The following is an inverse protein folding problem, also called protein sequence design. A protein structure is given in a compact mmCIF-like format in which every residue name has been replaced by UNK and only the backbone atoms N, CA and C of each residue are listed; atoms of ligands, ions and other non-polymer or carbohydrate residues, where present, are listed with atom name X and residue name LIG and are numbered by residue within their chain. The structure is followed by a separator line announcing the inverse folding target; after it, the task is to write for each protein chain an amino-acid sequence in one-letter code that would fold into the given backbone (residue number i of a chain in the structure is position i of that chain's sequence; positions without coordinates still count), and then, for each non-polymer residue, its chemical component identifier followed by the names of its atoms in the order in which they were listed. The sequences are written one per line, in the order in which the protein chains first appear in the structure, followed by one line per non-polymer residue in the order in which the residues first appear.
data_IF_415420134520
#
_entry.id   IF_415420134520
#
_cell.length_a   1.000
_cell.length_b   1.000
_cell.length_c   1.000
_cell.angle_alpha   90.00
_cell.angle_beta   90.00
_cell.angle_gamma   90.00
#
_symmetry.space_group_name_H-M   'P 1'
#
loop_
_entity.id
_entity.type
_entity.pdbx_description
1 polymer ?
#
# COMPACT_ATOMS: atom_id res chain seq x y z
N UNK A 1 -0.78 22.14 -18.84
CA UNK A 1 1.18 21.75 -18.44
C UNK A 1 1.07 22.08 -20.18
N UNK A 2 2.49 22.54 -20.77
CA UNK A 2 2.98 22.50 -22.25
C UNK A 2 4.24 21.54 -21.80
N UNK A 3 4.18 20.98 -22.87
CA UNK A 3 5.67 20.04 -23.11
C UNK A 3 6.38 20.82 -24.28
N UNK A 4 7.93 21.52 -23.48
CA UNK A 4 8.71 21.88 -24.31
C UNK A 4 9.45 20.42 -24.59
N UNK A 5 10.77 20.76 -25.74
CA UNK A 5 12.05 19.69 -25.93
C UNK A 5 12.30 18.95 -24.64
N UNK A 6 12.95 19.68 -23.61
CA UNK A 6 13.15 19.25 -22.43
C UNK A 6 13.47 19.46 -20.72
N UNK A 7 11.47 20.17 -21.12
CA UNK A 7 10.87 20.57 -19.66
C UNK A 7 9.86 20.64 -20.04
N UNK A 8 8.23 20.82 -18.96
CA UNK A 8 7.61 21.15 -18.57
C UNK A 8 6.96 21.98 -18.09
N UNK A 9 6.43 22.99 -18.48
CA UNK A 9 5.78 24.31 -17.94
C UNK A 9 4.22 24.22 -17.80
N UNK A 10 4.07 24.42 -16.22
CA UNK A 10 2.66 24.62 -15.78
C UNK A 10 2.22 26.23 -16.36
N UNK A 11 0.86 26.08 -17.08
CA UNK A 11 0.60 27.13 -17.56
C UNK A 11 -0.50 27.79 -16.40
N UNK A 12 -0.85 26.77 -15.75
CA UNK A 12 -2.34 27.69 -15.15
C UNK A 12 -2.79 26.01 -13.99
N UNK A 13 -2.87 26.23 -13.07
CA UNK A 13 -3.57 25.28 -11.45
C UNK A 13 -4.92 25.47 -10.95
N UNK A 14 -5.85 24.49 -11.13
CA UNK A 14 -7.02 24.69 -10.14
C UNK A 14 -6.91 23.92 -9.37
N UNK A 15 -6.95 24.36 -8.00
CA UNK A 15 -7.10 23.53 -7.15
C UNK A 15 -8.51 23.66 -6.63
N UNK A 16 -8.51 21.97 -6.42
CA UNK A 16 -10.05 21.72 -6.14
C UNK A 16 -10.39 21.52 -4.46
N UNK A 17 -8.96 21.15 -3.71
CA UNK A 17 -8.86 20.75 -2.32
C UNK A 17 -7.38 21.22 -1.87
N UNK A 18 -7.70 21.78 -0.69
CA UNK A 18 -6.34 22.53 0.29
C UNK A 18 -5.95 21.87 1.16
N UNK A 19 -6.86 20.28 1.62
CA UNK A 19 -6.78 19.91 2.87
C UNK A 19 -6.19 20.97 4.21
N UNK A 20 -6.63 22.23 4.53
CA UNK A 20 -6.03 22.64 5.32
C UNK A 20 -6.52 22.49 6.82
N UNK A 21 -7.21 21.64 7.10
CA UNK A 21 -7.64 20.98 8.37
C UNK A 21 -6.77 19.70 8.47
N UNK A 22 -6.26 18.69 7.48
CA UNK A 22 -5.19 17.99 7.63
C UNK A 22 -3.52 18.69 8.17
N UNK A 23 -3.36 19.85 8.13
CA UNK A 23 -2.07 20.80 8.32
C UNK A 23 -2.04 20.95 9.36
N UNK A 24 -3.31 20.59 10.28
CA UNK A 24 -3.18 21.30 12.01
C UNK A 24 -3.32 19.70 12.70
N UNK A 25 -3.93 18.26 11.91
CA UNK A 25 -3.96 17.65 12.50
C UNK A 25 -2.86 16.76 12.59
N UNK A 26 -2.93 16.56 14.08
CA UNK A 26 -1.23 15.78 14.41
C UNK A 26 -1.93 14.78 15.17
N UNK A 27 -1.23 13.49 14.65
CA UNK A 27 0.05 13.35 13.75
C UNK A 27 -0.38 13.13 12.48
N UNK A 28 -1.56 13.30 11.52
CA UNK A 28 -1.81 12.54 10.71
C UNK A 28 -1.00 13.64 9.66
N UNK A 29 -1.00 14.78 9.56
CA UNK A 29 0.21 15.91 9.02
C UNK A 29 1.62 15.21 8.49
N UNK A 30 2.18 14.09 9.79
CA UNK A 30 3.17 13.54 9.66
C UNK A 30 3.49 12.46 8.62
N UNK A 31 2.25 11.94 8.83
CA UNK A 31 1.76 10.72 7.83
C UNK A 31 1.46 11.24 6.23
N UNK A 32 1.06 12.24 6.32
CA UNK A 32 0.98 13.10 5.04
C UNK A 32 1.86 13.61 4.46
N UNK A 33 2.78 14.23 4.52
CA UNK A 33 4.21 14.03 4.29
C UNK A 33 5.19 12.82 3.94
N UNK A 34 5.17 11.97 4.66
CA UNK A 34 5.78 10.78 4.30
C UNK A 34 5.07 10.14 3.55
N UNK A 35 3.77 10.18 3.15
CA UNK A 35 2.71 9.79 1.59
C UNK A 35 3.36 10.82 0.97
N UNK A 36 3.36 11.26 0.37
CA UNK A 36 3.79 12.46 -0.41
C UNK A 36 5.56 11.99 -0.76
N UNK A 37 6.51 11.57 -0.16
CA UNK A 37 7.67 11.39 -0.59
C UNK A 37 7.69 9.98 -0.85
N UNK A 38 7.03 9.25 -0.54
CA UNK A 38 6.59 8.07 -1.07
C UNK A 38 6.07 7.54 -2.31
N UNK A 39 5.31 8.59 -2.93
CA UNK A 39 4.72 8.32 -3.96
C UNK A 39 5.36 8.94 -4.94
N UNK A 40 6.47 10.24 -4.57
CA UNK A 40 7.41 11.07 -5.23
C UNK A 40 8.70 9.67 -5.77
N UNK A 41 8.76 9.08 -4.27
CA UNK A 41 9.50 8.00 -5.03
C UNK A 41 9.39 6.96 -5.61
N UNK A 42 8.38 5.99 -5.71
CA UNK A 42 7.76 5.62 -6.88
C UNK A 42 7.39 6.26 -7.86
N UNK A 43 7.10 7.12 -8.23
CA UNK A 43 6.81 8.02 -9.36
C UNK A 43 7.89 8.28 -10.40
N UNK A 44 7.43 7.98 -11.95
CA UNK A 44 8.18 8.02 -12.60
C UNK A 44 7.61 9.24 -14.04
N UNK A 45 8.90 10.53 -14.04
CA UNK A 45 8.62 10.94 -15.32
C UNK A 45 8.09 10.13 -16.46
N UNK A 46 7.00 11.03 -17.18
CA UNK A 46 6.54 10.76 -18.52
C UNK A 46 5.27 9.60 -18.12
N UNK A 47 5.56 9.12 -17.20
CA UNK A 47 3.85 7.79 -16.62
C UNK A 47 2.76 8.50 -16.52
N UNK A 48 1.82 7.71 -16.55
CA UNK A 48 0.93 8.10 -16.21
C UNK A 48 0.30 7.97 -14.98
N UNK A 49 0.85 8.79 -13.69
CA UNK A 49 0.37 8.82 -12.37
C UNK A 49 -1.08 9.23 -11.74
N UNK A 50 -1.75 8.66 -12.81
CA UNK A 50 -3.66 8.99 -12.01
C UNK A 50 -3.36 8.16 -11.24
N UNK A 51 -3.14 7.05 -10.52
CA UNK A 51 -3.43 6.07 -10.12
C UNK A 51 -2.88 6.55 -8.49
N UNK A 52 -1.37 6.40 -8.85
CA UNK A 52 -0.46 7.17 -7.66
C UNK A 52 -1.70 8.41 -7.08
N UNK A 53 -1.39 9.59 -8.01
CA UNK A 53 -2.68 10.95 -7.57
C UNK A 53 -3.72 10.92 -6.77
N UNK A 54 -4.66 9.77 -7.55
CA UNK A 54 -5.91 9.26 -6.52
C UNK A 54 -5.94 8.48 -5.45
N UNK A 55 -5.00 7.58 -5.54
CA UNK A 55 -4.02 6.80 -4.17
C UNK A 55 -3.91 8.10 -2.43
N UNK A 56 -3.02 9.30 -3.08
CA UNK A 56 -2.83 10.02 -2.23
C UNK A 56 -4.18 10.40 -1.80
N UNK A 57 -4.85 11.18 -3.08
CA UNK A 57 -6.38 12.03 -2.54
C UNK A 57 -6.90 11.07 -1.50
N UNK A 58 -7.51 10.12 -1.69
CA UNK A 58 -8.27 8.83 -1.18
C UNK A 58 -7.73 8.78 0.44
N UNK A 59 -6.50 8.81 0.36
CA UNK A 59 -5.64 8.73 1.80
C UNK A 59 -5.53 9.69 2.31
N UNK A 60 -5.21 10.97 1.90
CA UNK A 60 -5.44 12.25 2.68
C UNK A 60 -7.02 12.18 3.46
N UNK A 61 -7.75 11.92 2.48
CA UNK A 61 -9.34 12.36 2.92
C UNK A 61 -9.91 10.85 4.01
N UNK A 62 -8.98 9.80 4.05
CA UNK A 62 -8.87 9.02 5.00
C UNK A 62 -8.27 9.44 6.29
N UNK A 63 -7.35 9.93 6.32
CA UNK A 63 -6.83 10.98 7.62
C UNK A 63 -7.52 11.41 8.21
N UNK A 64 -7.95 12.48 7.14
CA UNK A 64 -9.13 13.62 7.70
C UNK A 64 -10.39 12.84 8.46
N UNK A 65 -10.99 11.78 7.97
CA UNK A 65 -11.67 11.30 8.61
C UNK A 65 -11.97 10.87 10.20
N UNK A 66 -10.36 10.58 10.03
CA UNK A 66 -9.98 10.27 11.40
C UNK A 66 -10.99 8.59 12.45
N UNK A 67 -10.94 7.91 11.64
CA UNK A 67 -11.98 6.88 11.54
C UNK A 67 -11.04 5.32 11.89
N UNK A 68 -10.22 5.16 11.18
CA UNK A 68 -8.89 4.60 11.19
C UNK A 68 -7.62 4.64 12.43
N UNK A 69 -6.72 3.83 12.36
CA UNK A 69 -5.68 3.57 13.06
C UNK A 69 -5.01 4.48 12.10
N UNK A 70 -4.18 5.42 12.15
CA UNK A 70 -2.72 5.80 11.48
C UNK A 70 -1.88 4.93 10.45
N UNK A 71 -1.80 3.79 11.60
CA UNK A 71 -0.83 2.85 11.34
C UNK A 71 -1.51 2.09 10.11
N UNK A 72 -2.75 1.34 10.14
CA UNK A 72 -3.52 0.89 9.16
C UNK A 72 -3.52 1.70 8.30
N UNK A 73 -3.80 2.84 7.73
CA UNK A 73 -3.74 3.91 6.84
C UNK A 73 -2.26 3.66 6.21
N UNK A 74 -1.08 4.30 6.84
CA UNK A 74 -0.05 3.78 6.27
C UNK A 74 -0.02 2.11 5.52
N UNK A 75 -0.25 1.39 6.11
CA UNK A 75 0.26 0.03 5.93
C UNK A 75 -0.77 0.42 4.03
N UNK A 76 -1.99 0.51 4.26
CA UNK A 76 -2.55 0.21 3.04
C UNK A 76 -2.25 1.17 1.86
N UNK A 77 -1.68 2.13 2.55
CA UNK A 77 -0.95 3.03 1.14
C UNK A 77 0.42 2.51 0.72
N UNK A 78 1.11 2.15 1.66
CA UNK A 78 2.74 1.63 1.34
C UNK A 78 2.61 0.49 0.13
N UNK A 79 1.48 -0.75 0.71
CA UNK A 79 1.29 -1.78 0.05
C UNK A 79 0.39 -1.38 -1.80
N UNK A 80 -0.35 -0.76 -1.47
CA UNK A 80 -1.21 -0.03 -2.50
C UNK A 80 -0.32 0.59 -3.84
N UNK A 81 0.64 1.33 -3.05
CA UNK A 81 1.75 1.84 -4.11
C UNK A 81 2.76 1.12 -4.47
N UNK A 82 3.18 -0.07 -3.72
CA UNK A 82 3.75 -1.14 -3.96
C UNK A 82 2.85 -1.81 -5.39
N UNK A 83 1.79 -2.23 -5.45
CA UNK A 83 0.66 -2.76 -6.24
C UNK A 83 0.75 -1.84 -7.26
N UNK A 84 0.35 -0.54 -6.93
CA UNK A 84 0.15 0.25 -8.42
C UNK A 84 1.65 0.63 -9.65
N UNK A 85 2.74 0.38 -8.60
CA UNK A 85 4.12 0.15 -9.51
C UNK A 85 4.58 -1.21 -9.55
N UNK A 86 3.80 -2.42 -9.77
CA UNK A 86 3.73 -3.35 -10.05
C UNK A 86 4.49 -4.60 -9.55
N UNK A 87 4.86 -4.52 -8.32
CA UNK A 87 5.57 -4.44 -7.44
C UNK A 87 4.89 -5.41 -6.46
N UNK A 88 3.80 -5.57 -6.19
CA UNK A 88 3.02 -6.20 -5.24
C UNK A 88 3.45 -7.58 -5.38
N UNK A 89 3.62 -8.25 -3.88
CA UNK A 89 4.02 -9.68 -3.70
C UNK A 89 2.29 -10.30 -4.10
N UNK A 90 2.86 -11.58 -4.63
CA UNK A 90 1.75 -12.77 -4.79
C UNK A 90 1.01 -13.39 -3.53
N UNK A 91 -0.23 -12.66 -3.17
CA UNK A 91 -1.04 -13.16 -2.31
C UNK A 91 -1.91 -14.21 -2.39
N UNK A 92 -2.36 -14.60 -3.73
CA UNK A 92 -3.87 -14.88 -4.18
C UNK A 92 -3.40 -16.52 -4.17
N UNK A 93 -2.55 -17.53 -4.64
CA UNK A 93 -2.49 -18.96 -4.77
C UNK A 93 -0.79 -18.92 -4.20
N UNK A 94 -0.60 -20.37 -3.77
CA UNK A 94 0.29 -20.74 -3.17
C UNK A 94 1.61 -20.74 -4.54
N UNK A 95 3.07 -20.22 -4.39
CA UNK A 95 3.74 -19.52 -5.33
C UNK A 95 4.21 -21.44 -6.08
N UNK A 96 4.12 -22.66 -5.42
CA UNK A 96 4.74 -23.38 -5.44
C UNK A 96 3.52 -24.88 -6.41
N UNK A 97 2.68 -24.57 -5.63
CA UNK A 97 1.41 -25.93 -6.42
C UNK A 97 0.04 -25.12 -6.94
N UNK A 98 -0.22 -23.76 -6.59
CA UNK A 98 -1.33 -22.43 -6.88
C UNK A 98 -2.18 -23.42 -6.20
N UNK A 99 -2.42 -24.13 -4.95
CA UNK A 99 -3.41 -23.69 -4.35
C UNK A 99 -3.77 -22.43 -3.61
N UNK A 100 -5.26 -22.06 -3.38
CA UNK A 100 -5.55 -21.18 -3.13
C UNK A 100 -6.44 -21.14 -1.54
N UNK A 101 -6.16 -22.19 -1.02
CA UNK A 101 -6.34 -23.06 0.45
C UNK A 101 -5.17 -22.94 1.54
N UNK A 102 -5.39 -22.30 2.51
CA UNK A 102 -4.42 -22.14 3.90
C UNK A 102 -2.89 -21.78 3.36
N UNK A 103 -3.38 -20.35 2.68
CA UNK A 103 -1.81 -19.89 2.81
C UNK A 103 -1.71 -18.63 4.30
N UNK A 104 -0.47 -19.35 4.36
CA UNK A 104 0.29 -18.76 5.77
C UNK A 104 1.18 -18.62 5.96
N UNK A 105 2.31 -19.11 4.42
CA UNK A 105 4.19 -18.98 4.56
C UNK A 105 4.74 -18.19 3.61
N UNK A 106 4.82 -17.08 4.22
CA UNK A 106 4.89 -15.87 3.02
C UNK A 106 6.82 -16.26 3.06
N UNK A 107 7.40 -16.03 1.65
CA UNK A 107 8.74 -15.49 1.34
C UNK A 107 8.90 -14.57 1.26
N UNK A 108 9.92 -13.91 1.35
CA UNK A 108 10.50 -12.37 1.32
C UNK A 108 10.92 -12.23 0.21
N UNK A 109 12.05 -13.07 0.16
CA UNK A 109 12.64 -13.61 -1.27
C UNK A 109 11.98 -13.41 -2.62
N UNK A 110 10.93 -14.75 -2.02
CA UNK A 110 10.37 -14.84 -3.67
C UNK A 110 9.04 -13.56 -4.17
N UNK A 111 9.28 -12.77 -2.76
CA UNK A 111 8.06 -11.95 -2.74
C UNK A 111 6.51 -12.85 -2.89
N UNK A 112 6.27 -13.97 -2.31
CA UNK A 112 5.44 -15.03 -2.77
C UNK A 112 4.86 -15.86 -1.36
N UNK A 113 3.65 -16.19 -1.73
CA UNK A 113 3.23 -16.62 -0.36
C UNK A 113 2.84 -18.41 -1.07
N UNK A 114 2.68 -19.30 0.69
CA UNK A 114 2.97 -20.44 -0.14
C UNK A 114 1.87 -21.31 1.01
N UNK A 115 1.36 -22.60 0.46
CA UNK A 115 0.80 -23.34 1.51
C UNK A 115 2.16 -23.87 2.97
N UNK A 116 1.12 -24.06 3.92
CA UNK A 116 2.08 -25.07 5.00
C UNK A 116 3.13 -25.75 4.10
N UNK A 117 2.45 -26.72 3.47
CA UNK A 117 3.62 -28.22 3.02
C UNK A 117 4.78 -27.62 1.78
N UNK A 118 4.15 -26.60 1.24
CA UNK A 118 4.91 -26.68 0.52
C UNK A 118 6.14 -25.20 0.98
N UNK A 119 5.80 -24.49 2.19
CA UNK A 119 6.75 -23.50 2.55
C UNK A 119 7.16 -24.41 3.67
N UNK A 120 7.45 -26.10 4.17
CA UNK A 120 7.98 -26.10 4.55
C UNK A 120 9.80 -26.44 3.96
N UNK A 121 10.02 -26.33 2.55
CA UNK A 121 10.80 -26.44 1.61
C UNK A 121 11.58 -25.31 1.00
N UNK A 122 11.01 -23.89 1.55
CA UNK A 122 11.30 -22.60 1.44
C UNK A 122 12.32 -22.23 2.23
N UNK A 123 13.12 -21.46 2.15
CA UNK A 123 14.42 -20.89 2.98
C UNK A 123 13.71 -19.53 3.19
N UNK A 124 14.03 -19.69 4.98
CA UNK A 124 13.33 -18.24 5.71
C UNK A 124 12.00 -17.92 5.51
N UNK A 125 11.01 -19.35 6.26
CA UNK A 125 9.77 -18.88 5.93
C UNK A 125 9.19 -17.86 6.98
N UNK A 126 8.36 -17.07 6.73
CA UNK A 126 8.23 -16.05 7.60
C UNK A 126 6.64 -16.82 7.43
N UNK A 127 6.36 -17.42 8.60
CA UNK A 127 4.70 -17.39 9.16
C UNK A 127 3.95 -16.52 9.19
N UNK A 128 2.20 -16.09 8.42
CA UNK A 128 1.46 -15.21 8.73
C UNK A 128 0.39 -15.77 9.29
N UNK A 129 -0.22 -14.63 10.05
CA UNK A 129 -1.58 -14.95 10.59
C UNK A 129 -2.91 -14.94 9.14
N UNK A 130 -3.90 -16.06 9.15
CA UNK A 130 -5.07 -16.26 7.85
C UNK A 130 -5.57 -14.59 7.70
N UNK A 131 -5.44 -13.69 8.79
CA UNK A 131 -5.90 -12.18 8.73
C UNK A 131 -5.12 -11.10 8.35
N UNK A 132 -4.04 -11.53 8.51
CA UNK A 132 -2.77 -10.57 7.68
C UNK A 132 -2.72 -11.16 6.23
N UNK A 133 -3.02 -12.13 5.79
CA UNK A 133 -3.20 -12.65 4.32
C UNK A 133 -4.22 -11.68 3.69
N UNK A 134 -5.53 -11.91 4.37
CA UNK A 134 -6.82 -11.67 4.07
C UNK A 134 -6.30 -9.51 3.66
N UNK A 135 -6.26 -9.38 4.73
CA UNK A 135 -5.75 -7.71 4.40
C UNK A 135 -4.97 -7.49 3.68
N UNK A 136 -3.45 -7.99 3.07
CA UNK A 136 -3.06 -7.65 2.13
C UNK A 136 -3.65 -7.83 0.75
N UNK A 137 -4.48 -8.96 0.39
CA UNK A 137 -5.31 -9.24 -0.56
C UNK A 137 -6.38 -8.50 -1.10
N UNK A 138 -6.69 -8.26 0.03
CA UNK A 138 -8.34 -6.88 0.05
C UNK A 138 -7.10 -5.45 -0.24
N UNK A 139 -6.38 -5.31 0.59
CA UNK A 139 -5.42 -3.81 -0.15
C UNK A 139 -5.01 -4.23 -1.51
N UNK A 140 -4.42 -5.25 -1.93
CA UNK A 140 -4.30 -5.27 -2.92
C UNK A 140 -5.40 -4.99 -4.14
N UNK A 141 -6.24 -5.92 -3.93
CA UNK A 141 -7.26 -6.05 -4.90
C UNK A 141 -8.15 -5.00 -5.19
N UNK A 142 -8.82 -4.64 -3.66
CA UNK A 142 -9.55 -3.69 -3.50
C UNK A 142 -10.01 -2.46 -4.28
N UNK A 143 -11.59 -1.61 -4.90
CA UNK A 143 -11.44 -0.58 -5.36
C UNK A 143 -11.39 0.38 -4.90
N UNK A 144 -10.52 1.32 -4.89
CA UNK A 144 -9.99 2.72 -4.85
C UNK A 144 -11.08 3.02 -3.43
N UNK A 145 -11.74 3.70 -3.87
CA UNK A 145 -13.52 3.73 -3.07
C UNK A 145 -13.84 2.93 -1.81
N UNK A 146 -13.47 1.70 -1.99
CA UNK A 146 -13.59 0.92 -0.79
C UNK A 146 -12.07 0.13 0.03
N UNK A 147 -11.17 0.68 -0.42
CA UNK A 147 -9.99 0.85 0.23
C UNK A 147 -9.71 0.84 1.62
N UNK A 148 -10.32 2.27 2.33
CA UNK A 148 -9.86 2.34 3.43
C UNK A 148 -11.64 1.72 4.12
N UNK A 149 -12.05 0.82 3.87
CA UNK A 149 -13.00 0.47 4.69
C UNK A 149 -13.04 -0.74 5.56
N UNK A 150 -12.24 -1.17 5.96
CA UNK A 150 -12.46 -2.60 6.52
C UNK A 150 -11.43 -1.87 8.00
N UNK A 151 -11.12 -2.61 9.23
CA UNK A 151 -10.44 -2.38 10.25
C UNK A 151 -9.80 -3.93 10.42
N UNK A 152 -8.68 -4.03 11.31
CA UNK A 152 -8.10 -5.63 11.87
C UNK A 152 -7.68 -4.90 13.24
N UNK A 153 -7.40 -6.17 14.01
CA UNK A 153 -7.24 -6.16 15.45
C UNK A 153 -5.38 -5.82 15.85
N UNK A 154 -5.03 -5.76 16.52
CA UNK A 154 -3.84 -5.01 16.68
C UNK A 154 -3.09 -6.18 16.46
N UNK A 155 -3.00 -7.51 16.65
CA UNK A 155 -1.85 -8.48 16.20
C UNK A 155 -1.91 -8.79 14.55
N UNK A 156 -3.26 -8.28 13.91
CA UNK A 156 -3.00 -8.37 12.44
C UNK A 156 -2.21 -7.16 12.08
N UNK A 157 -2.45 -6.01 13.01
CA UNK A 157 -1.97 -4.56 12.00
C UNK A 157 -0.22 -4.70 12.46
N UNK A 158 0.24 -5.31 13.49
CA UNK A 158 1.52 -5.48 13.80
C UNK A 158 2.63 -6.33 13.10
N UNK A 159 1.90 -6.95 12.41
CA UNK A 159 2.01 -8.40 11.67
C UNK A 159 2.34 -7.62 10.31
N UNK A 160 1.44 -6.86 10.00
CA UNK A 160 0.91 -5.84 8.64
C UNK A 160 2.32 -5.24 8.43
N UNK A 161 2.52 -4.27 9.56
CA UNK A 161 4.18 -3.36 9.63
C UNK A 161 5.23 -4.02 9.57
N UNK A 162 4.83 -5.12 10.10
CA UNK A 162 6.53 -5.85 10.60
C UNK A 162 6.72 -6.51 9.07
N UNK A 163 5.85 -7.05 7.89
CA UNK A 163 6.11 -7.44 6.77
C UNK A 163 5.83 -6.06 5.98
N UNK A 164 5.41 -5.15 6.25
CA UNK A 164 5.93 -4.16 5.02
C UNK A 164 7.39 -3.54 4.73
N UNK A 165 7.04 -2.77 6.24
CA UNK A 165 8.56 -2.80 6.97
C UNK A 165 9.82 -3.69 5.78
N UNK A 166 9.82 -4.78 6.48
CA UNK A 166 10.89 -5.89 5.93
C UNK A 166 11.01 -5.95 4.35
N UNK A 167 9.23 -5.69 3.55
CA UNK A 167 9.11 -5.96 2.00
C UNK A 167 9.57 -4.24 1.19
N UNK A 168 9.85 -3.06 2.18
CA UNK A 168 9.96 -1.83 1.59
C UNK A 168 11.34 -1.18 2.04
N UNK A 169 12.09 -1.85 3.08
CA UNK A 169 13.93 -2.01 3.42
C UNK A 169 14.35 -3.15 2.86
#
# INVERSE_FOLDING_TARGET
VYEGRDSYTLSSANIKEYFLDLAQMQPGVYYGFYFLELAEYFGQEGNDETQMLNLLYVTMNAIRRGKQDLRLVRCIFELRTITISGEAPQMFSCMECSTKENLTVFSLRDSAIYCPNCGKTIRDPWPLQPGTVLACRYIIAAPLAKLYGFTVNEGILDELERLLRAYLH
#
